data_IF_642247866066
#
_entry.id   IF_642247866066
#
_cell.length_a   1.000
_cell.length_b   1.000
_cell.length_c   1.000
_cell.angle_alpha   90.00
_cell.angle_beta   90.00
_cell.angle_gamma   90.00
#
_symmetry.space_group_name_H-M   'P 1'
#
loop_
_entity.id
_entity.type
_entity.pdbx_description
1 polymer ?
#
# COMPACT_ATOMS: atom_id res chain seq x y z
N UNK A 1 40.67 -4.12 -25.47
CA UNK A 1 39.06 -4.18 -25.03
C UNK A 1 39.30 -4.51 -23.58
N UNK A 2 39.84 -3.97 -22.40
CA UNK A 2 40.17 -4.39 -20.63
C UNK A 2 39.03 -4.03 -20.64
N UNK A 3 38.20 -5.41 -20.43
CA UNK A 3 36.78 -5.60 -19.86
C UNK A 3 36.54 -4.68 -18.06
N UNK A 4 35.90 -4.09 -17.98
CA UNK A 4 35.79 -3.35 -16.43
C UNK A 4 35.04 -4.24 -15.74
N UNK A 5 35.05 -5.52 -15.46
CA UNK A 5 34.36 -6.44 -14.66
C UNK A 5 34.33 -6.01 -13.34
N UNK A 6 35.35 -5.35 -12.68
CA UNK A 6 35.27 -5.26 -11.46
C UNK A 6 33.79 -4.10 -10.98
N UNK A 7 34.50 -2.70 -11.74
CA UNK A 7 33.13 -1.39 -11.59
C UNK A 7 31.48 -2.23 -11.72
N UNK A 8 31.31 -3.21 -12.66
CA UNK A 8 30.12 -3.72 -12.80
C UNK A 8 29.60 -4.16 -11.65
N UNK A 9 30.62 -5.42 -10.99
CA UNK A 9 30.20 -5.76 -9.96
C UNK A 9 29.76 -4.70 -8.77
N UNK A 10 30.56 -3.60 -8.26
CA UNK A 10 30.19 -2.82 -7.27
C UNK A 10 28.75 -2.43 -7.86
N UNK A 11 28.65 -1.92 -8.80
CA UNK A 11 27.50 -0.84 -9.50
C UNK A 11 26.39 -1.81 -8.88
N UNK A 12 26.40 -3.54 -9.98
CA UNK A 12 24.81 -4.31 -9.32
C UNK A 12 24.96 -4.54 -7.99
N UNK A 13 26.19 -4.29 -7.03
CA UNK A 13 25.57 -5.11 -5.26
C UNK A 13 24.93 -3.34 -4.84
N UNK A 14 25.42 -2.37 -5.19
CA UNK A 14 24.81 -1.25 -4.83
C UNK A 14 23.45 -1.28 -5.25
N UNK A 15 22.75 -1.15 -6.36
CA UNK A 15 21.69 -1.33 -6.85
C UNK A 15 21.16 -2.43 -6.32
N UNK A 16 21.06 -3.57 -5.87
CA UNK A 16 20.55 -4.26 -5.19
C UNK A 16 20.32 -4.02 -3.54
N UNK A 17 21.50 -3.69 -3.00
CA UNK A 17 21.30 -2.81 -1.63
C UNK A 17 19.91 -1.57 -1.72
N UNK A 18 20.21 -0.96 -2.56
CA UNK A 18 19.13 -0.26 -2.71
C UNK A 18 17.29 -0.23 -2.63
N UNK A 19 17.38 -1.38 -3.85
CA UNK A 19 16.13 -2.14 -3.87
C UNK A 19 15.60 -2.91 -2.68
N UNK A 20 16.57 -3.46 -1.97
CA UNK A 20 16.38 -4.41 -0.61
C UNK A 20 15.34 -3.56 0.32
N UNK A 21 15.74 -2.46 0.31
CA UNK A 21 15.04 -1.49 1.27
C UNK A 21 13.21 -0.99 0.62
N UNK A 22 13.31 -1.19 -0.52
CA UNK A 22 12.05 -0.91 -1.04
C UNK A 22 10.41 -2.07 -0.74
N UNK A 23 11.34 -2.77 0.07
CA UNK A 23 9.94 -3.76 0.62
C UNK A 23 10.88 -5.05 1.28
N UNK A 24 10.83 -4.56 2.48
CA UNK A 24 11.08 -5.82 3.45
C UNK A 24 9.52 -6.46 3.72
N UNK A 25 9.18 -7.48 3.47
CA UNK A 25 8.43 -8.67 3.53
C UNK A 25 8.02 -8.78 4.84
N UNK A 26 7.39 -8.07 5.38
CA UNK A 26 6.75 -7.73 6.69
C UNK A 26 5.77 -9.00 6.99
N UNK A 27 5.73 -10.21 7.41
CA UNK A 27 4.53 -11.11 7.34
C UNK A 27 3.14 -9.99 7.11
N UNK A 28 2.92 -10.52 6.31
CA UNK A 28 1.13 -10.05 5.74
C UNK A 28 0.22 -10.43 7.07
N UNK A 29 -0.09 -10.21 8.09
CA UNK A 29 -0.73 -10.13 8.80
C UNK A 29 -1.92 -10.09 7.80
N UNK A 30 -3.24 -11.27 8.05
CA UNK A 30 -3.97 -11.17 7.17
C UNK A 30 -4.86 -9.79 6.97
N UNK A 31 -5.11 -9.20 6.13
CA UNK A 31 -6.02 -7.99 6.15
C UNK A 31 -7.23 -8.32 6.73
N UNK A 32 -8.22 -7.27 7.94
CA UNK A 32 -9.27 -7.68 8.12
C UNK A 32 -10.80 -6.99 6.87
N UNK A 33 -11.47 -8.74 6.57
CA UNK A 33 -12.62 -7.88 5.57
C UNK A 33 -13.28 -6.27 5.66
N UNK A 34 -13.02 -5.40 4.41
CA UNK A 34 -14.09 -4.48 4.14
C UNK A 34 -15.54 -4.42 4.25
N UNK A 35 -15.68 -4.19 5.55
CA UNK A 35 -17.55 -3.83 6.24
C UNK A 35 -17.62 -3.11 7.44
N UNK A 36 -18.99 -2.96 7.72
CA UNK A 36 -19.50 -1.50 8.33
C UNK A 36 -18.28 -1.85 9.58
N UNK A 37 -18.31 -3.11 10.18
CA UNK A 37 -17.59 -3.07 11.93
C UNK A 37 -16.55 -3.02 11.52
N UNK A 38 -15.79 -3.58 10.56
CA UNK A 38 -13.99 -3.89 10.48
C UNK A 38 -13.79 -2.13 10.05
N UNK A 39 -14.36 -1.15 9.24
CA UNK A 39 -14.99 0.04 8.59
C UNK A 39 -14.86 1.29 10.12
N UNK A 40 -14.62 0.89 11.40
CA UNK A 40 -15.24 1.66 12.18
C UNK A 40 -13.53 1.71 12.64
N UNK A 41 -13.88 3.34 13.25
CA UNK A 41 -12.13 3.60 14.03
C UNK A 41 -11.07 3.24 15.18
N UNK A 42 -12.12 2.24 15.65
CA UNK A 42 -11.72 1.24 17.02
C UNK A 42 -11.04 0.43 16.19
N UNK A 43 -11.35 -0.41 15.03
CA UNK A 43 -10.78 -1.35 14.17
C UNK A 43 -9.88 -0.78 13.57
N UNK A 44 -10.08 0.22 12.75
CA UNK A 44 -8.61 1.02 12.27
C UNK A 44 -7.86 0.56 12.96
N UNK A 45 -7.76 1.70 14.16
CA UNK A 45 -6.89 1.92 14.84
C UNK A 45 -5.73 0.67 15.51
N UNK A 46 -6.10 -0.86 15.22
CA UNK A 46 -5.69 -1.96 15.51
C UNK A 46 -4.77 -2.39 14.86
N UNK A 47 -4.65 -1.91 13.32
CA UNK A 47 -3.82 -2.34 12.14
C UNK A 47 -2.42 -1.38 12.57
N UNK A 48 -1.62 -2.16 13.05
CA UNK A 48 0.04 -1.79 13.78
C UNK A 48 0.91 -1.11 12.44
N UNK A 49 0.83 -1.41 11.31
CA UNK A 49 1.40 -1.38 10.02
C UNK A 49 0.55 0.16 9.56
N UNK A 50 1.38 1.07 9.82
CA UNK A 50 0.71 2.38 8.88
C UNK A 50 0.43 2.29 8.15
N UNK A 51 1.03 2.10 6.43
CA UNK A 51 0.54 1.96 5.44
C UNK A 51 -0.52 1.02 4.79
N UNK A 52 -0.86 -0.33 5.74
CA UNK A 52 -1.99 -1.21 5.40
C UNK A 52 -3.14 -0.59 6.27
N UNK A 53 -2.87 0.26 7.48
CA UNK A 53 -3.95 1.09 7.82
C UNK A 53 -4.43 2.03 7.17
N UNK A 54 -3.82 2.62 6.19
CA UNK A 54 -4.00 4.02 5.33
C UNK A 54 -4.90 3.14 4.25
N UNK A 55 -4.33 1.96 3.40
CA UNK A 55 -4.55 1.41 2.26
C UNK A 55 -6.15 0.85 2.79
N UNK A 56 -6.50 0.14 4.50
CA UNK A 56 -7.47 -0.14 4.21
C UNK A 56 -8.86 1.08 4.49
N UNK A 57 -8.05 1.92 5.26
CA UNK A 57 -9.34 3.12 5.31
C UNK A 57 -9.61 3.93 3.84
N UNK A 58 -8.54 3.78 3.19
CA UNK A 58 -8.61 3.97 2.00
C UNK A 58 -10.42 3.42 1.51
N UNK A 59 -10.16 1.93 1.27
CA UNK A 59 -11.03 0.55 1.03
C UNK A 59 -12.65 0.87 1.77
N UNK A 60 -12.12 1.45 3.01
CA UNK A 60 -13.50 1.89 3.73
C UNK A 60 -14.39 2.84 3.04
N UNK A 61 -13.53 4.07 3.23
CA UNK A 61 -13.93 5.00 1.96
C UNK A 61 -14.72 4.86 0.92
N UNK A 62 -14.19 3.95 -0.14
CA UNK A 62 -14.31 3.70 -1.24
C UNK A 62 -15.89 2.77 -1.00
N UNK A 63 -16.50 1.85 -0.16
CA UNK A 63 -17.04 1.10 0.07
C UNK A 63 -18.56 1.76 0.17
N UNK A 64 -18.51 3.26 0.81
CA UNK A 64 -19.66 4.07 0.11
C UNK A 64 -20.57 3.48 -0.58
N UNK A 65 -21.93 4.24 -0.56
CA UNK A 65 -23.38 3.25 -1.57
C UNK A 65 -23.04 3.45 -3.28
N UNK A 66 -22.48 2.81 -3.28
CA UNK A 66 -21.75 3.54 -5.26
C UNK A 66 -21.74 5.33 -5.13
N UNK A 67 -21.42 5.41 -6.59
CA UNK A 67 -21.17 7.00 -6.88
C UNK A 67 -22.69 7.21 -6.86
N UNK A 68 -23.65 8.09 -6.17
CA UNK A 68 -25.26 8.48 -6.58
C UNK A 68 -25.11 9.87 -7.10
N UNK A 69 -25.07 10.04 -8.49
CA UNK A 69 -25.10 11.19 -9.50
C UNK A 69 -26.44 12.02 -8.34
N UNK A 70 -26.09 13.48 -8.82
CA UNK A 70 -26.71 14.39 -8.30
C UNK A 70 -27.86 14.25 -9.42
N UNK A 71 -29.06 14.95 -8.65
CA UNK A 71 -30.24 15.10 -9.67
C UNK A 71 -30.12 16.25 -10.79
N UNK A 72 -30.41 15.91 -11.78
CA UNK A 72 -30.07 16.17 -13.35
C UNK A 72 -30.99 17.66 -12.80
N UNK A 73 -29.75 18.64 -13.34
CA UNK A 73 -30.27 19.99 -12.97
C UNK A 73 -30.86 20.84 -14.34
N UNK A 74 -31.93 21.36 -14.53
CA UNK A 74 -32.73 21.30 -15.50
C UNK A 74 -32.52 23.19 -15.91
N UNK A 75 -31.90 24.16 -15.45
CA UNK A 75 -31.31 25.52 -15.16
C UNK A 75 -30.63 25.95 -16.22
#
# INVERSE_FOLDING_TARGET
MTTKRPALLVLATLLVALFSACSPDTSRKEMPTVNDENCKSENLAQIENKEAREQFASACLRRGPGFKPSPKKEW
#
